data_IF_167932777455
#
_entry.id   IF_167932777455
#
_cell.length_a   1.000
_cell.length_b   1.000
_cell.length_c   1.000
_cell.angle_alpha   90.00
_cell.angle_beta   90.00
_cell.angle_gamma   90.00
#
_symmetry.space_group_name_H-M   'P 1'
#
loop_
_entity.id
_entity.type
_entity.pdbx_description
1 polymer ?
#
# COMPACT_ATOMS: atom_id res chain seq x y z
N UNK A 1 -24.30 16.79 -23.79
CA UNK A 1 -24.91 15.95 -22.58
C UNK A 1 -23.98 16.73 -21.20
N UNK A 2 -24.91 16.68 -19.95
CA UNK A 2 -23.80 17.36 -18.80
C UNK A 2 -23.17 15.90 -18.40
N UNK A 3 -21.22 16.21 -18.66
CA UNK A 3 -20.78 15.19 -17.89
C UNK A 3 -21.02 14.80 -16.38
N UNK A 4 -20.61 14.04 -15.59
CA UNK A 4 -20.78 13.57 -14.06
C UNK A 4 -19.62 14.16 -13.10
N UNK A 5 -19.60 14.81 -12.56
CA UNK A 5 -18.50 15.24 -10.97
C UNK A 5 -17.73 14.03 -10.56
N UNK A 6 -17.20 13.62 -11.38
CA UNK A 6 -16.46 12.09 -10.08
C UNK A 6 -15.88 13.30 -9.01
N UNK A 7 -15.68 12.42 -7.49
CA UNK A 7 -15.05 12.96 -6.28
C UNK A 7 -14.58 12.46 -5.90
N UNK A 8 -13.52 12.34 -5.18
CA UNK A 8 -12.90 10.96 -4.25
C UNK A 8 -13.04 11.85 -2.64
N UNK A 9 -13.36 10.93 -1.69
CA UNK A 9 -13.34 11.27 0.10
C UNK A 9 -11.94 11.40 0.31
N UNK A 10 -11.26 12.36 1.04
CA UNK A 10 -10.10 12.66 1.22
C UNK A 10 -10.17 11.54 2.38
N UNK A 11 -10.81 11.04 3.17
CA UNK A 11 -10.59 9.93 4.24
C UNK A 11 -10.63 8.01 3.23
N UNK A 12 -10.44 8.41 1.78
CA UNK A 12 -10.72 7.43 0.82
C UNK A 12 -9.07 6.64 1.28
N UNK A 13 -9.07 5.47 1.03
CA UNK A 13 -7.54 4.76 0.70
C UNK A 13 -7.04 4.01 2.00
N UNK A 14 -6.17 3.54 1.90
CA UNK A 14 -5.28 3.09 2.90
C UNK A 14 -5.25 3.85 4.22
N UNK A 15 -5.03 3.06 5.40
CA UNK A 15 -4.65 3.70 6.67
C UNK A 15 -3.55 4.46 6.94
N UNK A 16 -3.39 5.54 8.19
CA UNK A 16 -1.93 5.46 8.35
C UNK A 16 -0.96 4.43 8.30
N UNK A 17 -1.39 3.18 9.37
CA UNK A 17 -0.64 1.62 9.57
C UNK A 17 -0.52 1.33 8.24
N UNK A 18 -1.21 0.71 7.46
CA UNK A 18 -1.13 0.26 5.95
C UNK A 18 0.01 0.80 5.60
N UNK A 19 -0.10 2.04 4.88
CA UNK A 19 0.94 3.23 4.50
C UNK A 19 2.16 3.23 4.87
N UNK A 20 2.68 2.98 6.33
CA UNK A 20 3.60 2.93 6.75
C UNK A 20 4.21 1.10 6.59
N UNK A 21 3.78 0.63 7.12
CA UNK A 21 3.80 -0.65 6.76
C UNK A 21 4.69 -1.24 5.89
N UNK A 22 3.85 -1.16 4.40
CA UNK A 22 4.25 -0.58 3.00
C UNK A 22 5.72 -0.02 2.95
N UNK A 23 5.55 1.60 3.46
CA UNK A 23 7.21 2.06 3.32
C UNK A 23 8.29 1.74 3.76
N UNK A 24 7.76 0.96 5.24
CA UNK A 24 8.98 0.50 5.96
C UNK A 24 9.32 -1.10 5.15
N UNK A 25 8.85 -1.61 4.66
CA UNK A 25 9.24 -2.83 3.71
C UNK A 25 9.93 -2.48 2.63
N UNK A 26 9.28 -1.37 1.64
CA UNK A 26 10.07 -0.76 0.76
C UNK A 26 11.77 -0.30 1.04
N UNK A 27 11.82 0.51 2.30
CA UNK A 27 12.84 1.17 2.74
C UNK A 27 14.12 -0.35 3.06
N UNK A 28 13.47 -1.09 3.60
CA UNK A 28 14.08 -2.22 4.01
C UNK A 28 15.00 -3.08 2.73
N UNK A 29 13.99 -3.36 1.85
CA UNK A 29 14.33 -3.81 0.91
C UNK A 29 15.45 -3.06 0.05
N UNK A 30 15.39 -1.67 -0.74
CA UNK A 30 16.27 -0.79 -0.73
C UNK A 30 17.33 -1.02 -0.26
N UNK A 31 17.81 -0.65 1.14
CA UNK A 31 18.84 -0.96 2.11
C UNK A 31 19.47 -2.34 1.99
N UNK A 32 18.99 -3.18 2.15
CA UNK A 32 19.84 -3.90 2.52
C UNK A 32 19.74 -5.25 0.76
N UNK A 33 19.39 -4.86 0.11
CA UNK A 33 19.48 -6.03 -1.18
C UNK A 33 18.88 -7.36 -1.32
N UNK A 34 18.14 -7.54 -0.05
CA UNK A 34 18.09 -8.95 0.63
C UNK A 34 16.64 -9.34 0.32
N UNK A 35 16.33 -10.52 0.36
CA UNK A 35 14.74 -11.34 0.59
C UNK A 35 14.70 -10.54 2.07
N UNK A 36 13.12 -10.04 1.45
CA UNK A 36 12.38 -9.22 2.93
C UNK A 36 11.35 -10.14 3.26
N UNK A 37 10.94 -10.60 4.42
CA UNK A 37 9.84 -11.73 4.53
C UNK A 37 9.08 -10.81 5.93
N UNK A 38 7.60 -11.77 5.45
CA UNK A 38 6.50 -10.92 6.05
C UNK A 38 6.18 -11.50 7.11
N UNK A 39 5.46 -11.85 8.41
CA UNK A 39 4.91 -12.31 8.98
C UNK A 39 3.56 -12.35 8.43
N UNK A 40 3.13 -13.34 7.84
CA UNK A 40 1.68 -13.57 6.38
C UNK A 40 2.06 -12.12 5.67
N UNK A 41 0.80 -12.00 5.61
CA UNK A 41 0.17 -10.94 4.51
C UNK A 41 0.30 -9.24 4.90
N UNK A 42 1.29 -8.53 4.26
CA UNK A 42 1.75 -7.38 4.87
C UNK A 42 0.38 -6.59 4.97
N UNK A 43 -0.65 -7.12 4.30
CA UNK A 43 -1.62 -6.06 4.32
C UNK A 43 -3.14 -7.02 3.83
N UNK A 44 -4.09 -7.01 3.85
CA UNK A 44 -5.55 -7.78 3.34
C UNK A 44 -5.94 -7.62 1.76
N UNK A 45 -5.14 -7.28 1.04
CA UNK A 45 -5.49 -6.50 -0.31
C UNK A 45 -4.02 -7.69 -1.43
N UNK A 46 -5.01 -8.78 -2.13
CA UNK A 46 -3.46 -9.43 -2.53
C UNK A 46 -3.25 -8.81 -3.67
N UNK A 47 -3.67 -7.57 -4.66
CA UNK A 47 -3.37 -6.84 -5.61
C UNK A 47 -2.05 -6.36 -5.37
N UNK A 48 -1.98 -5.63 -3.95
CA UNK A 48 -1.11 -4.95 -3.39
C UNK A 48 -0.08 -5.53 -2.87
N UNK A 49 -0.35 -6.72 -2.34
CA UNK A 49 0.66 -7.56 -1.86
C UNK A 49 1.80 -7.73 -3.16
N UNK A 50 0.94 -8.20 -4.39
CA UNK A 50 1.70 -8.92 -5.65
C UNK A 50 2.42 -7.34 -6.24
N UNK A 51 2.17 -6.61 -6.06
CA UNK A 51 2.97 -5.35 -6.37
C UNK A 51 4.51 -5.31 -6.27
#
# INVERSE_FOLDING_TARGET
MPHPTIEIDEQSGFCFGVINAVKHAEKQLEKDNKELYCLGDIVHNSQEVDR
#
